data_IF_660977549337
#
_entry.id   IF_660977549337
#
_cell.length_a   1.000
_cell.length_b   1.000
_cell.length_c   1.000
_cell.angle_alpha   90.00
_cell.angle_beta   90.00
_cell.angle_gamma   90.00
#
_symmetry.space_group_name_H-M   'P 1'
#
loop_
_entity.id
_entity.type
_entity.pdbx_description
1 polymer ?
#
# COMPACT_ATOMS: atom_id res chain seq x y z
N UNK A 1 -1.24 -18.60 38.50
CA UNK A 1 0.23 -18.13 37.68
C UNK A 1 0.72 -18.15 36.58
N UNK A 2 0.03 -19.07 35.66
CA UNK A 2 0.66 -19.56 34.03
C UNK A 2 0.03 -18.69 33.39
N UNK A 3 -1.36 -18.15 33.79
CA UNK A 3 -2.08 -17.12 32.85
C UNK A 3 -1.37 -16.05 32.28
N UNK A 4 -1.34 -15.59 33.72
CA UNK A 4 -0.44 -14.34 33.62
C UNK A 4 0.61 -13.88 32.98
N UNK A 5 1.29 -15.04 32.42
CA UNK A 5 2.44 -14.64 32.16
C UNK A 5 2.37 -15.09 30.12
N UNK A 6 1.04 -15.64 29.64
CA UNK A 6 1.03 -16.12 28.24
C UNK A 6 0.40 -14.69 27.76
N UNK A 7 -0.16 -13.64 28.74
CA UNK A 7 -0.92 -12.55 28.27
C UNK A 7 0.81 -11.20 28.46
N UNK A 8 1.28 -11.39 28.77
CA UNK A 8 2.84 -10.49 28.59
C UNK A 8 3.37 -11.59 27.51
N UNK A 9 3.33 -12.21 26.50
CA UNK A 9 3.83 -12.80 25.68
C UNK A 9 3.18 -12.43 24.36
N UNK A 10 2.38 -12.39 24.35
CA UNK A 10 1.13 -11.60 22.99
C UNK A 10 1.15 -9.84 23.36
N UNK A 11 1.73 -9.10 24.38
CA UNK A 11 1.61 -7.96 24.27
C UNK A 11 3.18 -7.81 23.52
N UNK A 12 3.90 -8.50 23.16
CA UNK A 12 5.45 -8.35 22.62
C UNK A 12 5.46 -8.47 21.29
N UNK A 13 4.31 -8.95 20.18
CA UNK A 13 4.17 -8.81 19.13
C UNK A 13 3.63 -7.61 18.41
N UNK A 14 3.28 -6.55 19.22
CA UNK A 14 2.44 -6.06 18.39
C UNK A 14 2.94 -4.62 18.22
N UNK A 15 4.43 -4.70 17.54
CA UNK A 15 5.35 -3.60 17.98
C UNK A 15 6.21 -3.85 17.14
N UNK A 16 6.61 -5.00 16.18
CA UNK A 16 7.59 -4.79 15.36
C UNK A 16 7.81 -4.60 14.38
N UNK A 17 7.14 -3.50 13.99
CA UNK A 17 6.63 -3.22 12.39
C UNK A 17 6.63 -1.85 12.59
N UNK A 18 7.06 -0.83 13.07
CA UNK A 18 7.48 0.64 13.08
C UNK A 18 9.27 0.52 12.79
N UNK A 19 9.49 -0.30 11.78
CA UNK A 19 10.74 -0.02 11.04
C UNK A 19 10.52 1.72 10.36
N UNK A 20 11.49 2.33 10.71
CA UNK A 20 11.52 3.43 9.73
C UNK A 20 11.97 3.45 8.51
N UNK A 21 11.26 3.97 7.77
CA UNK A 21 11.48 3.63 6.01
C UNK A 21 13.24 4.46 6.30
N UNK A 22 14.04 3.24 6.34
CA UNK A 22 15.66 3.67 6.12
C UNK A 22 16.50 3.20 4.72
N UNK A 23 16.28 4.97 4.04
CA UNK A 23 16.93 4.68 2.80
C UNK A 23 17.95 3.80 2.10
N UNK A 24 19.05 4.08 3.39
CA UNK A 24 20.56 3.70 3.86
C UNK A 24 20.24 2.20 3.40
N UNK A 25 19.12 1.54 4.00
CA UNK A 25 18.98 -0.23 3.89
C UNK A 25 18.61 -0.73 2.25
N UNK A 26 18.26 0.16 1.67
CA UNK A 26 17.25 -0.67 0.72
C UNK A 26 18.72 -1.25 -0.26
N UNK A 27 18.05 -2.70 -0.88
CA UNK A 27 19.10 -3.51 -1.79
C UNK A 27 19.21 -3.02 -2.95
N UNK A 28 19.61 -3.79 -3.88
CA UNK A 28 20.21 -3.41 -5.31
C UNK A 28 18.33 -3.79 -5.45
N UNK A 29 17.95 -4.78 -5.91
CA UNK A 29 16.66 -5.42 -6.03
C UNK A 29 15.68 -4.78 -5.67
N UNK A 30 15.64 -4.51 -4.66
CA UNK A 30 14.56 -2.79 -4.02
C UNK A 30 14.70 -1.62 -4.62
N UNK A 31 15.87 -0.76 -5.38
CA UNK A 31 16.27 0.26 -5.85
C UNK A 31 15.35 -0.06 -7.42
N UNK A 32 15.47 -1.32 -7.59
CA UNK A 32 15.53 -1.65 -9.04
C UNK A 32 14.06 -1.86 -9.34
N UNK A 33 13.20 -2.12 -8.36
CA UNK A 33 11.79 -2.29 -8.42
C UNK A 33 11.46 -1.13 -7.94
N UNK A 34 12.00 -0.19 -7.37
CA UNK A 34 11.50 1.77 -7.51
C UNK A 34 11.63 2.13 -8.31
N UNK A 35 12.73 2.20 -9.25
CA UNK A 35 12.65 2.36 -10.71
C UNK A 35 11.89 1.96 -11.93
N UNK A 36 11.87 0.41 -11.20
CA UNK A 36 10.22 0.38 -12.44
C UNK A 36 8.40 0.70 -12.35
N UNK A 37 8.39 1.29 -10.61
CA UNK A 37 7.14 1.42 -10.09
C UNK A 37 6.96 2.82 -10.57
N UNK A 38 8.32 4.09 -10.46
CA UNK A 38 8.26 5.21 -10.68
C UNK A 38 7.84 5.31 -12.54
N UNK A 39 8.80 4.54 -13.51
CA UNK A 39 8.27 4.34 -14.34
C UNK A 39 6.91 4.00 -15.05
N UNK A 40 5.86 3.10 -14.34
CA UNK A 40 4.77 2.84 -14.34
C UNK A 40 3.88 3.98 -13.79
N UNK A 41 4.38 4.78 -13.08
CA UNK A 41 3.47 5.95 -12.33
C UNK A 41 3.35 6.90 -13.18
N UNK A 42 4.31 7.59 -14.06
CA UNK A 42 5.53 8.22 -14.31
C UNK A 42 3.94 9.06 -15.60
N UNK A 43 3.49 8.58 -16.29
CA UNK A 43 2.95 9.10 -16.92
C UNK A 43 0.90 9.67 -16.56
N UNK A 44 0.35 9.34 -15.13
CA UNK A 44 0.11 9.96 -14.14
C UNK A 44 0.47 10.45 -13.20
N UNK A 45 1.58 11.04 -13.33
CA UNK A 45 2.15 11.98 -12.04
C UNK A 45 2.44 11.20 -10.90
N UNK A 46 2.15 10.05 -10.68
CA UNK A 46 1.92 8.85 -9.50
C UNK A 46 2.91 8.65 -8.82
N UNK A 47 4.10 8.90 -9.57
CA UNK A 47 5.78 7.64 -9.17
C UNK A 47 5.75 7.77 -8.29
N UNK A 48 6.29 8.95 -7.19
CA UNK A 48 6.34 8.96 -5.61
C UNK A 48 5.58 8.73 -5.00
N UNK A 49 4.05 8.48 -5.21
CA UNK A 49 2.88 8.22 -4.46
C UNK A 49 3.03 6.88 -4.27
N UNK A 50 3.02 6.02 -5.57
CA UNK A 50 3.08 4.46 -5.84
C UNK A 50 4.51 3.80 -5.29
N UNK A 51 5.31 4.38 -5.47
CA UNK A 51 6.85 3.93 -4.38
C UNK A 51 6.98 3.85 -3.01
N UNK A 52 5.66 5.23 -2.34
CA UNK A 52 5.70 5.44 -1.32
C UNK A 52 5.04 4.33 -0.57
N UNK A 53 3.47 4.37 -1.22
CA UNK A 53 2.73 3.42 -0.81
C UNK A 53 3.14 1.60 -0.47
N UNK A 54 3.95 1.26 -2.04
CA UNK A 54 4.75 0.25 -2.15
C UNK A 54 5.48 -0.23 -0.94
N UNK A 55 6.33 0.53 -0.24
CA UNK A 55 6.69 0.88 0.74
C UNK A 55 5.97 0.24 1.92
N UNK A 56 5.23 1.37 1.94
CA UNK A 56 4.13 1.53 3.34
C UNK A 56 3.52 0.23 3.67
N UNK A 57 2.86 -0.27 2.51
CA UNK A 57 2.21 -1.15 2.29
C UNK A 57 2.26 -2.87 2.51
N UNK A 58 3.69 -3.09 1.54
CA UNK A 58 4.28 -4.52 1.68
C UNK A 58 5.46 -4.20 1.90
N UNK A 59 6.41 -3.75 2.30
CA UNK A 59 7.57 -3.14 1.79
C UNK A 59 8.37 -3.79 0.94
N UNK A 60 8.02 -2.83 0.07
CA UNK A 60 8.41 -3.57 -1.79
C UNK A 60 8.02 -4.50 -2.03
N UNK A 61 7.30 -5.72 -1.53
CA UNK A 61 6.35 -7.19 -1.70
C UNK A 61 7.02 -8.30 -1.19
N UNK A 62 7.90 -7.52 0.46
CA UNK A 62 7.92 -8.27 1.15
C UNK A 62 6.64 -9.19 2.10
N UNK A 63 5.68 -8.48 2.18
CA UNK A 63 4.66 -9.00 2.34
C UNK A 63 3.05 -8.58 1.65
N UNK A 64 2.90 -9.30 0.95
CA UNK A 64 1.59 -9.25 -0.32
C UNK A 64 0.49 -9.66 0.19
N UNK A 65 0.07 -10.47 1.55
CA UNK A 65 -0.86 -10.96 2.26
C UNK A 65 -1.54 -10.33 3.33
N UNK A 66 -2.67 -9.76 3.19
CA UNK A 66 -3.45 -9.63 4.52
C UNK A 66 -4.62 -9.95 4.47
N UNK A 67 -5.19 -11.46 4.90
CA UNK A 67 -6.50 -12.48 5.23
C UNK A 67 -7.08 -11.51 6.01
N UNK A 68 -6.46 -10.32 7.00
CA UNK A 68 -7.62 -9.91 7.87
C UNK A 68 -8.53 -8.78 7.50
N UNK A 69 -7.63 -7.95 6.87
CA UNK A 69 -8.30 -6.58 6.04
C UNK A 69 -8.83 -7.13 4.60
N UNK A 70 -8.15 -8.24 3.66
CA UNK A 70 -8.69 -8.78 2.29
C UNK A 70 -7.70 -7.74 1.66
N UNK A 71 -6.70 -7.67 1.72
CA UNK A 71 -5.43 -6.67 0.91
C UNK A 71 -4.97 -7.38 0.80
N UNK A 72 -4.28 -7.01 -0.82
CA UNK A 72 -3.26 -8.12 -1.59
C UNK A 72 -2.45 -7.15 -2.40
N UNK A 73 -0.97 -8.07 -3.08
CA UNK A 73 -0.20 -7.51 -3.91
C UNK A 73 0.66 -6.16 -2.89
N UNK A 74 1.61 -6.06 -3.99
CA UNK A 74 2.58 -4.77 -3.77
C UNK A 74 1.69 -3.50 -2.89
N UNK A 75 0.87 -3.21 -2.83
CA UNK A 75 0.43 -1.79 -2.82
C UNK A 75 -1.12 -2.11 -2.01
N UNK A 76 -1.09 -3.13 -1.42
CA UNK A 76 -2.39 -3.57 -0.44
C UNK A 76 -3.74 -3.46 -1.17
N UNK A 77 -3.97 -3.98 -2.38
CA UNK A 77 -5.45 -3.68 -2.84
C UNK A 77 -6.39 -4.32 -2.36
N UNK A 78 -7.63 -3.68 -1.96
CA UNK A 78 -8.56 -4.29 -1.47
C UNK A 78 -9.49 -5.02 -2.40
N UNK A 79 -9.47 -6.44 -1.89
CA UNK A 79 -10.39 -7.26 -2.98
C UNK A 79 -11.71 -7.03 -3.65
N UNK A 80 -12.10 -6.09 -2.85
CA UNK A 80 -13.61 -6.09 -2.94
C UNK A 80 -13.59 -4.97 -4.00
N UNK A 81 -12.72 -4.01 -4.03
CA UNK A 81 -12.39 -2.71 -4.64
C UNK A 81 -12.21 -3.38 -5.71
N UNK A 82 -11.27 -4.55 -6.19
CA UNK A 82 -10.58 -4.45 -7.47
C UNK A 82 -11.93 -5.24 -7.84
N UNK A 83 -12.48 -6.49 -7.36
CA UNK A 83 -13.77 -6.74 -7.90
C UNK A 83 -14.62 -6.34 -8.90
N UNK A 84 -15.08 -4.82 -7.86
CA UNK A 84 -15.99 -4.07 -8.35
C UNK A 84 -15.60 -3.26 -9.43
N UNK A 85 -14.26 -3.22 -10.11
CA UNK A 85 -13.79 -2.59 -11.00
C UNK A 85 -13.98 -3.48 -12.19
N UNK A 86 -13.25 -4.42 -12.07
CA UNK A 86 -13.47 -5.77 -13.11
C UNK A 86 -14.71 -6.24 -13.47
N UNK A 87 -15.65 -5.70 -12.83
CA UNK A 87 -17.28 -5.43 -13.49
C UNK A 87 -17.55 -6.90 -13.29
N UNK A 88 -16.71 -8.17 -12.72
CA UNK A 88 -17.73 -9.39 -12.61
C UNK A 88 -18.22 -9.70 -11.03
N UNK A 89 -18.88 -10.88 -11.21
CA UNK A 89 -19.51 -11.45 -9.76
C UNK A 89 -18.74 -11.63 -8.85
N UNK A 90 -19.19 -10.68 -7.75
CA UNK A 90 -18.13 -11.27 -5.94
C UNK A 90 -18.16 -12.61 -5.76
N UNK A 91 -17.32 -13.88 -5.95
CA UNK A 91 -17.13 -15.00 -5.69
C UNK A 91 -16.42 -15.28 -5.61
N UNK A 92 -15.65 -16.80 -4.63
CA UNK A 92 -14.84 -17.29 -4.28
C UNK A 92 -13.74 -17.64 -5.47
N UNK A 93 -14.39 -17.86 -6.56
CA UNK A 93 -13.90 -18.09 -7.52
C UNK A 93 -12.65 -16.55 -7.89
N UNK A 94 -13.53 -15.50 -7.83
CA UNK A 94 -13.61 -14.33 -8.67
C UNK A 94 -12.09 -13.48 -7.33
N UNK A 95 -12.84 -13.83 -6.24
CA UNK A 95 -11.35 -13.64 -5.14
C UNK A 95 -10.39 -14.33 -5.45
N UNK A 96 -10.05 -15.44 -5.51
CA UNK A 96 -8.87 -16.10 -5.53
C UNK A 96 -8.25 -15.97 -6.57
N UNK A 97 -8.71 -15.68 -7.72
CA UNK A 97 -8.27 -15.03 -9.32
C UNK A 97 -7.63 -14.36 -8.95
N UNK A 98 -7.75 -13.02 -8.44
CA UNK A 98 -7.85 -11.59 -8.31
C UNK A 98 -6.83 -11.70 -7.47
N UNK A 99 -7.07 -11.86 -6.17
CA UNK A 99 -6.04 -12.09 -4.82
C UNK A 99 -4.65 -12.31 -5.52
N UNK A 100 -4.60 -13.78 -5.99
CA UNK A 100 -3.31 -13.99 -6.97
C UNK A 100 -3.07 -13.22 -8.28
N UNK A 101 -3.82 -12.72 -8.59
CA UNK A 101 -3.41 -11.47 -9.99
C UNK A 101 -2.53 -10.07 -8.91
N UNK A 102 -3.04 -9.66 -7.84
CA UNK A 102 -2.67 -8.99 -7.51
C UNK A 102 -0.87 -9.09 -6.70
N UNK A 103 -0.90 -10.42 -6.27
CA UNK A 103 0.01 -10.92 -6.07
C UNK A 103 1.15 -10.98 -7.27
N UNK A 104 0.94 -11.65 -7.94
CA UNK A 104 1.82 -12.18 -9.07
C UNK A 104 2.25 -11.50 -10.08
N UNK A 105 1.48 -10.05 -10.69
CA UNK A 105 0.98 -8.97 -11.83
C UNK A 105 0.91 -8.15 -11.15
N UNK A 106 2.60 -7.69 -11.33
CA UNK A 106 3.25 -6.23 -11.24
C UNK A 106 2.23 -5.27 -11.51
N UNK A 107 1.66 -5.69 -12.91
CA UNK A 107 1.09 -4.40 -14.10
C UNK A 107 -0.36 -4.36 -13.53
N UNK A 108 -0.58 -5.64 -13.15
CA UNK A 108 -2.15 -5.66 -12.73
C UNK A 108 -2.48 -4.89 -11.38
N UNK A 109 -1.24 -5.15 -10.36
CA UNK A 109 -1.44 -4.82 -9.30
C UNK A 109 -1.20 -3.43 -9.29
N UNK A 110 -0.45 -2.62 -9.95
CA UNK A 110 0.12 -1.08 -10.53
C UNK A 110 -0.92 -0.33 -11.03
N UNK A 111 -1.71 -0.96 -12.00
CA UNK A 111 -3.21 -0.55 -12.22
C UNK A 111 -3.85 0.09 -11.28
N UNK A 112 -4.39 -0.76 -10.69
CA UNK A 112 -5.45 -1.22 -9.70
C UNK A 112 -4.54 -0.03 -8.38
N UNK A 113 -3.86 0.33 -8.19
CA UNK A 113 -3.43 0.88 -7.12
C UNK A 113 -3.49 2.72 -7.93
N UNK A 114 -3.21 2.97 -9.85
CA UNK A 114 -3.09 3.78 -10.24
C UNK A 114 -4.96 4.36 -10.38
N UNK A 115 -6.00 3.23 -10.76
CA UNK A 115 -6.68 3.32 -10.69
C UNK A 115 -7.50 4.19 -9.39
N UNK A 116 -7.46 3.53 -8.24
CA UNK A 116 -7.73 4.03 -6.83
C UNK A 116 -7.17 5.37 -6.88
N UNK A 117 -5.83 5.77 -7.01
CA UNK A 117 -5.25 6.84 -6.44
C UNK A 117 -5.81 8.25 -7.33
N UNK A 118 -5.90 7.82 -9.32
CA UNK A 118 -6.78 8.67 -9.61
C UNK A 118 -8.24 9.07 -9.09
N UNK A 119 -9.22 7.83 -8.53
CA UNK A 119 -10.45 7.91 -8.35
C UNK A 119 -10.26 8.81 -6.88
N UNK A 120 -9.41 8.58 -6.22
CA UNK A 120 -9.52 9.77 -4.94
C UNK A 120 -8.71 11.41 -5.18
N UNK A 121 -7.53 11.61 -6.21
CA UNK A 121 -7.19 12.49 -6.92
C UNK A 121 -8.38 13.36 -7.27
N UNK A 122 -9.44 12.43 -7.78
CA UNK A 122 -10.96 13.00 -8.58
C UNK A 122 -11.77 13.33 -7.65
N UNK A 123 -12.12 13.17 -6.73
CA UNK A 123 -12.72 13.49 -5.05
C UNK A 123 -12.41 14.87 -4.92
N UNK A 124 -11.10 14.46 -4.48
CA UNK A 124 -10.09 15.87 -3.63
C UNK A 124 -9.65 16.56 -4.14
N UNK A 125 -9.99 16.65 -5.61
CA UNK A 125 -9.38 18.03 -6.16
C UNK A 125 -7.76 18.15 -6.03
N UNK A 126 -6.95 17.47 -6.30
CA UNK A 126 -5.92 16.90 -6.07
C UNK A 126 -5.41 17.52 -4.55
N UNK A 127 -6.06 17.67 -3.60
CA UNK A 127 -5.54 17.76 -1.77
C UNK A 127 -4.97 16.46 -1.61
N UNK A 128 -3.59 16.31 -2.11
CA UNK A 128 -2.91 15.02 -1.72
C UNK A 128 -2.62 14.81 -0.28
N UNK A 129 -2.89 14.93 0.72
CA UNK A 129 -3.38 15.12 2.40
C UNK A 129 -4.15 13.72 2.22
N UNK A 130 -5.18 14.18 1.69
CA UNK A 130 -6.75 13.44 1.08
C UNK A 130 -6.75 12.57 0.56
N UNK A 131 -6.06 12.71 -0.03
CA UNK A 131 -6.06 11.85 -1.39
C UNK A 131 -5.40 10.40 -0.59
N UNK A 132 -3.82 10.66 0.08
CA UNK A 132 -3.84 9.39 0.47
C UNK A 132 -4.20 9.14 1.54
N UNK A 133 -4.74 9.77 2.39
CA UNK A 133 -5.69 9.67 3.76
C UNK A 133 -6.59 8.73 2.95
N UNK A 134 -7.34 8.67 1.79
CA UNK A 134 -8.21 8.33 1.58
C UNK A 134 -8.10 6.82 0.78
N UNK A 135 -6.71 6.63 -0.27
CA UNK A 135 -5.77 5.35 -0.58
C UNK A 135 -6.44 4.42 0.68
N UNK A 136 -5.79 4.66 1.91
CA UNK A 136 -5.83 3.96 3.03
C UNK A 136 -7.33 3.55 3.75
N UNK A 137 -7.97 4.49 4.33
CA UNK A 137 -9.13 4.63 4.88
C UNK A 137 -10.34 4.93 4.18
N UNK A 138 -10.42 5.03 3.00
CA UNK A 138 -11.73 5.14 2.09
C UNK A 138 -12.01 6.58 2.37
N UNK A 139 -13.51 6.31 2.73
CA UNK A 139 -14.61 7.73 2.87
C UNK A 139 -14.01 8.43 4.22
N UNK A 140 -13.44 7.46 5.12
CA UNK A 140 -13.32 7.47 6.50
C UNK A 140 -11.73 8.47 6.76
N UNK A 141 -11.41 9.19 5.83
CA UNK A 141 -9.95 10.22 5.24
C UNK A 141 -9.58 11.03 6.68
N UNK A 142 -10.41 11.97 7.22
CA UNK A 142 -10.85 12.58 8.11
C UNK A 142 -10.09 11.49 9.79
N UNK A 143 -10.26 10.50 9.59
CA UNK A 143 -9.71 9.43 10.85
C UNK A 143 -8.59 9.67 10.87
N UNK A 144 -8.16 9.60 12.65
CA UNK A 144 -6.91 9.57 13.19
C UNK A 144 -5.72 8.72 12.05
N UNK A 145 -5.85 7.79 12.03
CA UNK A 145 -5.12 6.83 11.53
C UNK A 145 -5.01 7.05 9.48
N UNK A 146 -6.18 7.66 9.01
CA UNK A 146 -5.99 7.81 7.79
C UNK A 146 -4.85 9.00 7.31
N UNK A 147 -5.25 10.35 8.36
CA UNK A 147 -4.32 11.29 8.42
C UNK A 147 -2.55 10.90 8.81
N UNK A 148 -2.24 9.83 9.97
CA UNK A 148 -1.25 9.81 10.28
C UNK A 148 -0.51 8.81 8.84
N UNK A 149 -1.23 8.19 7.82
CA UNK A 149 -0.93 7.67 7.08
C UNK A 149 -0.68 8.19 6.36
N UNK A 150 -0.87 9.31 5.60
CA UNK A 150 -0.95 10.34 5.13
C UNK A 150 0.45 10.96 5.13
N UNK A 151 0.49 11.47 5.92
CA UNK A 151 1.68 11.94 6.84
C UNK A 151 3.39 10.95 6.50
N UNK A 152 2.52 9.63 6.52
CA UNK A 152 3.71 8.98 6.66
C UNK A 152 4.22 8.64 5.21
N UNK A 153 3.57 9.02 4.43
CA UNK A 153 3.56 8.53 2.69
C UNK A 153 4.13 10.04 2.21
N UNK A 154 3.82 11.11 2.77
CA UNK A 154 4.38 12.22 2.60
C UNK A 154 6.13 11.71 3.20
N UNK A 155 6.23 11.15 4.15
CA UNK A 155 7.50 11.60 4.77
C UNK A 155 8.93 10.12 3.46
N UNK A 156 7.91 8.87 3.52
CA UNK A 156 8.68 8.50 2.69
C UNK A 156 9.09 9.16 1.34
N UNK A 157 8.17 9.74 0.60
CA UNK A 157 8.44 10.79 -0.34
C UNK A 157 9.20 11.77 -0.71
N UNK A 158 9.41 12.32 0.75
CA UNK A 158 10.60 12.86 1.09
C UNK A 158 12.19 13.00 1.20
N UNK A 159 12.10 11.44 1.62
CA UNK A 159 13.38 10.34 1.61
C UNK A 159 13.39 10.21 0.24
N UNK A 160 12.48 9.42 -0.62
CA UNK A 160 12.80 9.11 -1.97
C UNK A 160 13.66 10.27 -2.88
N UNK A 161 12.94 11.32 -2.64
CA UNK A 161 13.37 12.23 -3.18
C UNK A 161 14.65 12.68 -2.99
N UNK A 162 15.51 12.21 -2.30
CA UNK A 162 17.06 12.20 -2.04
C UNK A 162 17.91 11.54 -3.10
N UNK A 163 17.49 10.45 -3.49
CA UNK A 163 18.28 9.16 -4.19
C UNK A 163 17.81 9.55 -5.61
N UNK A 164 18.86 8.21 -6.18
CA UNK A 164 18.34 8.12 -8.14
C UNK A 164 17.56 6.82 -7.81
N UNK A 165 16.21 6.77 -7.49
CA UNK A 165 15.25 6.07 -7.86
C UNK A 165 14.20 6.49 -8.96
#
# INVERSE_FOLDING_TARGET
>A
MKLKVFLLILMFISNIFAADFDIKKLTQDEIETLKEIKREGQEHGLSYSLMAIAIKESSLGKYLVNVDTKDYGLYQAHLKTVIDRENVKDNSWNRNKFAMKLISDFKFATKNAIDELVYWQKIHKNDWSKVWSSYNGGWKYNSKAARDYSQEIASIIRELKKIDV
#
